data_IF_916201431454
#
_entry.id   IF_916201431454
#
_cell.length_a   1.000
_cell.length_b   1.000
_cell.length_c   1.000
_cell.angle_alpha   90.00
_cell.angle_beta   90.00
_cell.angle_gamma   90.00
#
_symmetry.space_group_name_H-M   'P 1'
#
loop_
_entity.id
_entity.type
_entity.pdbx_description
1 polymer ?
#
# COMPACT_ATOMS: atom_id res chain seq x y z
N UNK A 1 -33.68 -15.83 47.99
CA UNK A 1 -33.13 -15.67 46.70
C UNK A 1 -33.82 -15.23 45.96
N UNK A 2 -34.28 -13.19 46.21
CA UNK A 2 -34.65 -12.42 44.95
C UNK A 2 -33.88 -11.19 44.82
N UNK A 3 -32.40 -10.66 44.74
CA UNK A 3 -31.67 -9.60 44.78
C UNK A 3 -30.31 -10.37 43.71
N UNK A 4 -31.06 -9.61 42.41
CA UNK A 4 -29.13 -9.50 41.69
C UNK A 4 -29.81 -8.96 40.23
N UNK A 5 -30.68 -8.71 40.18
CA UNK A 5 -31.27 -8.19 39.12
C UNK A 5 -31.60 -6.43 38.10
N UNK A 6 -30.68 -5.77 38.97
CA UNK A 6 -30.41 -4.24 39.08
C UNK A 6 -29.41 -3.81 38.76
N UNK A 7 -28.29 -4.45 37.59
CA UNK A 7 -27.09 -3.55 36.99
C UNK A 7 -26.52 -3.32 35.63
N UNK A 8 -27.83 -3.61 34.80
CA UNK A 8 -27.64 -3.42 33.37
C UNK A 8 -28.82 -2.32 33.06
N UNK A 9 -28.58 -1.30 33.62
CA UNK A 9 -29.04 0.12 32.62
C UNK A 9 -28.03 0.28 31.95
N UNK A 10 -27.68 0.39 30.80
CA UNK A 10 -26.73 0.72 30.11
C UNK A 10 -27.21 2.75 30.06
N UNK A 11 -25.91 3.42 29.43
CA UNK A 11 -25.77 5.10 29.85
C UNK A 11 -27.32 5.05 28.66
N UNK A 12 -28.06 6.30 29.09
CA UNK A 12 -29.45 6.85 28.48
C UNK A 12 -28.65 7.35 26.90
N UNK A 13 -29.34 6.92 26.01
CA UNK A 13 -29.27 7.71 24.50
C UNK A 13 -29.72 8.48 24.33
N UNK A 14 -28.64 9.62 24.12
CA UNK A 14 -28.98 10.93 24.20
C UNK A 14 -30.04 11.11 22.83
N UNK A 15 -31.19 11.77 23.24
CA UNK A 15 -32.38 12.10 22.77
C UNK A 15 -32.56 13.71 21.95
N UNK A 16 -31.28 13.18 20.88
CA UNK A 16 -31.53 14.15 19.76
C UNK A 16 -32.63 14.85 19.36
N UNK A 17 -32.80 16.00 19.46
CA UNK A 17 -34.36 16.61 18.89
C UNK A 17 -34.31 16.53 17.14
N UNK A 18 -35.66 16.37 16.48
CA UNK A 18 -35.40 16.54 14.88
C UNK A 18 -34.70 18.28 14.82
N UNK A 19 -34.92 18.59 15.42
CA UNK A 19 -34.40 20.30 15.20
C UNK A 19 -32.73 20.17 15.44
N UNK A 20 -32.38 19.88 16.49
CA UNK A 20 -30.98 19.64 16.19
C UNK A 20 -30.29 18.89 15.03
N UNK A 21 -31.12 17.63 14.60
CA UNK A 21 -31.09 16.81 13.76
C UNK A 21 -30.72 17.75 12.20
N UNK A 22 -31.47 18.83 12.44
CA UNK A 22 -31.26 19.40 11.25
C UNK A 22 -30.75 20.64 11.30
N UNK A 23 -30.40 21.28 12.29
CA UNK A 23 -29.40 22.16 12.52
C UNK A 23 -27.73 21.18 12.15
N UNK A 24 -27.67 20.12 12.49
CA UNK A 24 -26.62 19.40 12.31
C UNK A 24 -26.34 19.27 10.79
N UNK A 25 -27.75 18.72 9.87
CA UNK A 25 -27.51 18.75 8.88
C UNK A 25 -27.75 20.44 7.89
N UNK A 26 -27.88 21.27 8.74
CA UNK A 26 -27.81 22.59 7.74
C UNK A 26 -26.67 23.07 7.86
N UNK A 27 -25.78 23.20 8.91
CA UNK A 27 -24.31 23.60 9.51
C UNK A 27 -23.44 22.90 8.44
N UNK A 28 -23.08 21.26 8.83
CA UNK A 28 -22.03 20.73 8.54
C UNK A 28 -22.32 20.75 6.74
N UNK A 29 -23.17 20.73 6.32
CA UNK A 29 -22.82 20.46 4.43
C UNK A 29 -22.41 22.07 3.74
N UNK A 30 -23.09 22.93 4.11
CA UNK A 30 -22.35 24.65 3.74
C UNK A 30 -21.12 24.85 4.16
N UNK A 31 -20.23 24.17 5.07
CA UNK A 31 -19.13 24.54 5.83
C UNK A 31 -18.14 23.65 4.95
N UNK A 32 -18.60 22.72 4.26
CA UNK A 32 -17.71 21.46 3.69
C UNK A 32 -17.75 22.13 1.83
N UNK A 33 -18.75 22.92 2.00
CA UNK A 33 -18.53 23.66 0.35
C UNK A 33 -17.82 24.81 0.65
N UNK A 34 -17.67 25.49 1.28
CA UNK A 34 -16.84 26.71 1.10
C UNK A 34 -15.05 26.45 1.96
N UNK A 35 -14.93 25.51 2.66
CA UNK A 35 -13.78 25.08 2.94
C UNK A 35 -13.09 24.48 1.76
N UNK A 36 -13.42 23.74 0.41
CA UNK A 36 -13.11 23.80 -0.85
C UNK A 36 -12.62 24.86 -1.47
N UNK A 37 -13.28 26.49 -1.20
CA UNK A 37 -13.10 27.30 -1.55
C UNK A 37 -11.32 28.06 -1.31
N UNK A 38 -10.48 27.42 -0.24
CA UNK A 38 -9.47 28.12 0.05
C UNK A 38 -8.27 27.31 -0.03
N UNK A 39 -8.19 25.62 -0.76
CA UNK A 39 -7.34 24.66 -1.01
C UNK A 39 -7.09 25.14 -2.20
N UNK A 40 -6.03 25.26 -2.88
CA UNK A 40 -5.47 25.25 -4.24
C UNK A 40 -6.45 24.56 -4.55
N UNK A 41 -7.20 24.67 -5.92
CA UNK A 41 -8.52 24.17 -5.62
C UNK A 41 -8.38 22.39 -6.64
N UNK A 42 -7.19 22.23 -6.94
CA UNK A 42 -6.66 20.89 -6.93
C UNK A 42 -6.20 19.97 -5.90
N UNK A 43 -5.75 20.26 -4.50
CA UNK A 43 -5.71 19.98 -3.66
C UNK A 43 -6.73 19.08 -2.63
N UNK A 44 -7.85 19.46 -2.90
CA UNK A 44 -9.51 17.88 -1.91
C UNK A 44 -9.49 17.01 -2.41
N UNK A 45 -9.64 17.13 -3.89
CA UNK A 45 -10.17 16.20 -4.65
C UNK A 45 -8.51 15.05 -4.87
N UNK A 46 -7.36 15.02 -4.94
CA UNK A 46 -6.60 14.42 -4.55
C UNK A 46 -6.46 13.47 -2.99
N UNK A 47 -7.04 14.74 -2.56
CA UNK A 47 -6.87 13.52 -1.03
C UNK A 47 -8.30 12.46 -1.10
N UNK A 48 -9.19 13.50 -1.52
CA UNK A 48 -10.39 12.26 -1.73
C UNK A 48 -10.13 10.54 -2.06
N UNK A 49 -9.35 11.28 -3.47
CA UNK A 49 -9.17 10.19 -4.75
C UNK A 49 -8.25 9.05 -3.66
N UNK A 50 -7.18 9.57 -2.59
CA UNK A 50 -6.23 8.92 -2.33
C UNK A 50 -6.51 8.49 -0.50
N UNK A 51 -7.85 8.45 -0.26
CA UNK A 51 -8.23 8.45 1.11
C UNK A 51 -9.48 7.45 0.11
N UNK A 52 -9.85 7.70 -1.04
CA UNK A 52 -10.99 6.29 -1.14
C UNK A 52 -10.13 5.15 -1.98
N UNK A 53 -9.07 5.30 -2.61
CA UNK A 53 -8.20 4.26 -2.84
C UNK A 53 -7.47 4.10 -1.74
N UNK A 54 -7.28 4.26 -1.06
CA UNK A 54 -6.49 4.01 0.43
C UNK A 54 -7.52 2.33 0.98
N UNK A 55 -8.68 3.38 1.17
CA UNK A 55 -9.85 2.58 1.94
C UNK A 55 -9.84 1.80 0.96
N UNK A 56 -10.09 1.64 -0.40
CA UNK A 56 -10.38 0.06 -1.06
C UNK A 56 -9.49 -0.93 -1.18
N UNK A 57 -8.21 -0.08 -1.29
CA UNK A 57 -6.78 -0.92 -1.41
C UNK A 57 -7.37 -1.95 0.66
N UNK A 58 -7.48 -1.10 1.66
CA UNK A 58 -7.73 -1.94 2.81
C UNK A 58 -8.75 -2.67 3.05
N UNK A 59 -9.74 -2.26 2.22
CA UNK A 59 -10.69 -3.48 2.31
C UNK A 59 -10.76 -4.53 0.97
N UNK A 60 -10.22 -4.31 -0.01
CA UNK A 60 -10.17 -5.60 -1.21
C UNK A 60 -8.82 -5.66 -1.69
N UNK A 61 -8.18 -5.58 -1.34
CA UNK A 61 -6.45 -4.90 -1.82
C UNK A 61 -5.87 -6.34 -2.46
N UNK A 62 -6.11 -7.55 -1.59
CA UNK A 62 -5.59 -9.46 -2.09
C UNK A 62 -6.36 -9.27 -3.99
N UNK A 63 -7.90 -8.74 -3.89
CA UNK A 63 -8.16 -8.74 -5.06
C UNK A 63 -7.78 -8.20 -5.94
N UNK A 64 -7.69 -6.71 -5.43
CA UNK A 64 -7.37 -5.93 -6.73
C UNK A 64 -5.60 -6.25 -7.61
N UNK A 65 -4.86 -6.30 -6.16
CA UNK A 65 -3.81 -6.53 -7.07
C UNK A 65 -3.65 -8.11 -7.57
N UNK A 66 -4.13 -8.67 -7.17
CA UNK A 66 -4.07 -9.44 -7.96
C UNK A 66 -4.61 -9.81 -10.02
N UNK A 67 -6.07 -9.29 -9.27
CA UNK A 67 -6.51 -9.12 -10.50
C UNK A 67 -5.59 -8.30 -11.39
N UNK A 68 -5.35 -6.77 -11.20
CA UNK A 68 -3.62 -5.89 -11.86
C UNK A 68 -3.00 -6.67 -12.46
N UNK A 69 -2.04 -7.60 -11.77
CA UNK A 69 -0.68 -9.02 -11.99
C UNK A 69 -1.74 -9.53 -13.16
N UNK A 70 -2.77 -10.27 -13.36
CA UNK A 70 -3.29 -11.04 -14.50
C UNK A 70 -3.25 -10.48 -14.95
N UNK A 71 -4.05 -8.92 -15.37
CA UNK A 71 -4.52 -7.89 -16.34
C UNK A 71 -2.61 -7.63 -17.23
N UNK A 72 -2.44 -7.23 -16.47
CA UNK A 72 -0.77 -7.07 -17.00
C UNK A 72 0.05 -7.69 -17.27
N UNK A 73 -0.10 -9.25 -16.84
CA UNK A 73 0.75 -10.04 -17.29
C UNK A 73 -0.14 -10.98 -18.61
N UNK A 74 -0.88 -10.70 -18.75
CA UNK A 74 -2.10 -11.71 -20.08
C UNK A 74 -2.03 -10.23 -21.17
N UNK A 75 -2.02 -8.68 -20.89
CA UNK A 75 -1.41 -7.84 -21.88
C UNK A 75 -0.17 -8.08 -22.15
N UNK A 76 0.76 -7.67 -21.64
CA UNK A 76 2.03 -8.40 -22.06
C UNK A 76 2.99 -9.71 -22.59
N UNK A 77 1.62 -10.87 -22.40
CA UNK A 77 2.52 -12.11 -22.60
C UNK A 77 1.52 -12.14 -24.12
N UNK A 78 0.39 -11.52 -24.29
CA UNK A 78 -0.33 -11.81 -25.65
C UNK A 78 0.47 -10.80 -26.48
N UNK A 79 0.91 -9.47 -26.06
CA UNK A 79 1.75 -8.92 -26.89
C UNK A 79 2.86 -9.76 -27.55
N UNK A 80 3.64 -10.15 -26.73
CA UNK A 80 4.76 -10.62 -27.11
C UNK A 80 4.49 -12.46 -27.31
N UNK A 81 2.86 -12.55 -27.36
CA UNK A 81 3.07 -13.80 -28.44
C UNK A 81 2.59 -13.53 -29.67
N UNK A 82 1.58 -12.19 -29.85
CA UNK A 82 0.95 -11.92 -31.13
C UNK A 82 2.70 -11.01 -32.10
N UNK A 83 3.20 -10.91 -31.32
CA UNK A 83 4.39 -10.46 -32.36
C UNK A 83 5.44 -11.71 -32.56
N UNK A 84 5.58 -12.80 -31.44
CA UNK A 84 6.62 -14.05 -31.48
C UNK A 84 5.59 -15.03 -32.72
N UNK A 85 4.37 -15.13 -32.32
CA UNK A 85 3.89 -16.79 -33.01
C UNK A 85 3.91 -16.69 -34.48
N UNK A 86 3.71 -15.28 -34.85
CA UNK A 86 4.37 -15.10 -36.73
C UNK A 86 5.40 -15.74 -36.97
N UNK A 87 6.48 -15.11 -36.13
CA UNK A 87 7.71 -15.26 -36.70
C UNK A 87 8.72 -16.70 -36.75
N UNK A 88 7.72 -17.92 -35.89
CA UNK A 88 7.52 -18.89 -36.28
C UNK A 88 7.71 -19.91 -37.59
N UNK A 89 6.73 -19.01 -37.82
CA UNK A 89 6.06 -19.47 -39.65
C UNK A 89 5.15 -20.68 -39.05
N UNK A 90 4.52 -20.97 -37.84
CA UNK A 90 3.31 -21.64 -37.60
C UNK A 90 1.91 -21.60 -38.69
N UNK A 91 1.30 -22.49 -39.24
CA UNK A 91 0.55 -22.57 -40.39
C UNK A 91 -0.50 -21.69 -39.59
N UNK A 92 -1.77 -21.35 -39.97
CA UNK A 92 -3.02 -20.85 -39.62
C UNK A 92 -3.75 -22.15 -39.09
N UNK A 93 -4.53 -22.05 -37.88
CA UNK A 93 -4.82 -23.20 -37.35
C UNK A 93 -6.87 -23.16 -37.87
N UNK A 94 -7.43 -23.91 -38.60
CA UNK A 94 -8.48 -23.87 -38.20
C UNK A 94 -9.60 -24.69 -37.82
N UNK A 95 -9.64 -24.31 -36.70
CA UNK A 95 -10.93 -24.68 -35.32
C UNK A 95 -12.29 -24.84 -36.50
N UNK A 96 -12.58 -25.25 -37.21
CA UNK A 96 -14.12 -24.92 -38.33
C UNK A 96 -14.26 -24.12 -39.06
N UNK A 97 -15.06 -23.21 -38.96
CA UNK A 97 -15.63 -22.24 -39.89
C UNK A 97 -14.93 -20.76 -39.46
N UNK A 98 -14.45 -20.61 -38.23
CA UNK A 98 -13.08 -19.69 -38.22
C UNK A 98 -12.04 -19.84 -38.29
N UNK A 99 -11.00 -19.73 -39.20
CA UNK A 99 -10.00 -19.32 -38.96
C UNK A 99 -9.31 -18.87 -38.49
N UNK A 100 -8.13 -19.02 -37.19
CA UNK A 100 -7.57 -18.39 -36.31
C UNK A 100 -6.13 -17.79 -37.03
N UNK A 101 -5.66 -16.25 -37.10
CA UNK A 101 -4.46 -16.00 -37.49
C UNK A 101 -3.59 -16.42 -37.00
N UNK A 102 -2.21 -16.80 -36.87
CA UNK A 102 -1.01 -16.94 -35.79
C UNK A 102 -1.11 -15.64 -34.88
N UNK A 103 -1.11 -14.33 -35.39
CA UNK A 103 -1.26 -13.44 -34.51
C UNK A 103 -2.59 -13.55 -33.07
N UNK A 104 -3.44 -14.06 -33.49
CA UNK A 104 -4.39 -14.37 -32.99
C UNK A 104 -4.09 -15.24 -31.87
N UNK A 105 -4.27 -16.58 -32.43
CA UNK A 105 -2.83 -17.76 -31.54
C UNK A 105 -2.16 -17.42 -30.55
N UNK A 106 -1.40 -16.59 -30.83
CA UNK A 106 0.00 -15.67 -30.59
C UNK A 106 -0.74 -15.10 -29.48
N UNK A 107 -1.81 -13.83 -29.82
CA UNK A 107 -2.59 -13.51 -28.27
C UNK A 107 -2.62 -13.65 -27.22
N UNK A 108 -3.73 -15.23 -27.96
CA UNK A 108 -4.23 -15.80 -26.58
C UNK A 108 -3.38 -16.73 -25.94
N UNK A 109 -2.36 -17.30 -26.76
CA UNK A 109 -1.63 -18.26 -26.04
C UNK A 109 -0.46 -17.83 -25.30
N UNK A 110 -0.32 -16.84 -25.88
CA UNK A 110 0.97 -15.68 -24.57
C UNK A 110 0.11 -15.11 -23.69
N UNK A 111 -0.74 -14.55 -24.10
CA UNK A 111 -1.72 -13.72 -22.76
C UNK A 111 -1.92 -14.74 -21.59
N UNK A 112 -2.54 -16.10 -21.72
CA UNK A 112 -2.16 -17.33 -20.73
C UNK A 112 -1.14 -17.52 -20.34
N UNK A 113 -0.10 -17.57 -20.94
CA UNK A 113 1.32 -17.92 -20.35
C UNK A 113 1.61 -16.53 -19.62
N UNK A 114 1.45 -15.28 -20.48
CA UNK A 114 2.13 -14.28 -19.30
C UNK A 114 1.09 -14.05 -17.86
N UNK A 115 -0.14 -14.46 -18.29
CA UNK A 115 -0.84 -13.95 -16.70
C UNK A 115 -0.90 -15.19 -16.13
N UNK A 116 -0.06 -17.03 -16.64
CA UNK A 116 0.44 -17.55 -15.35
C UNK A 116 1.99 -17.36 -15.01
N UNK A 117 2.68 -16.21 -15.85
CA UNK A 117 4.03 -16.12 -15.52
C UNK A 117 4.08 -14.98 -14.37
N UNK A 118 3.09 -13.89 -14.35
CA UNK A 118 3.04 -12.74 -13.45
C UNK A 118 1.89 -13.25 -12.32
N UNK A 119 1.55 -14.71 -12.15
CA UNK A 119 1.08 -15.03 -11.14
C UNK A 119 2.39 -15.52 -10.08
N UNK A 120 3.39 -16.22 -10.63
CA UNK A 120 4.52 -16.48 -10.36
C UNK A 120 5.85 -15.31 -9.49
N UNK A 121 5.57 -14.55 -10.64
CA UNK A 121 6.05 -13.13 -10.13
C UNK A 121 5.67 -12.09 -8.76
N UNK A 122 4.03 -12.26 -8.68
CA UNK A 122 3.42 -11.81 -7.74
C UNK A 122 4.22 -12.33 -6.53
N UNK A 123 4.60 -13.67 -6.52
CA UNK A 123 4.81 -13.83 -4.97
C UNK A 123 6.00 -13.83 -4.67
N UNK A 124 6.88 -13.23 -5.81
CA UNK A 124 8.25 -12.44 -5.33
C UNK A 124 7.60 -11.29 -4.90
N UNK A 125 6.95 -10.48 -5.69
CA UNK A 125 6.90 -9.10 -4.81
C UNK A 125 6.10 -8.81 -3.70
N UNK A 126 5.11 -10.07 -3.67
CA UNK A 126 4.78 -10.14 -2.48
C UNK A 126 5.51 -10.39 -1.31
N UNK A 127 6.91 -11.05 -1.37
CA UNK A 127 7.62 -11.64 -0.29
C UNK A 127 8.72 -10.47 0.23
N UNK A 128 8.89 -9.97 -0.96
CA UNK A 128 9.48 -8.69 -0.81
C UNK A 128 9.31 -7.62 -0.15
N UNK A 129 8.17 -7.35 -0.77
CA UNK A 129 7.39 -6.18 0.15
C UNK A 129 6.55 -6.09 1.11
N UNK A 130 6.55 -7.97 2.03
CA UNK A 130 6.83 -8.35 3.07
C UNK A 130 7.38 -8.07 4.08
N UNK A 131 9.00 -8.44 3.28
CA UNK A 131 10.23 -8.46 4.19
C UNK A 131 10.55 -7.01 4.07
N UNK A 132 10.49 -6.02 3.49
CA UNK A 132 10.35 -4.75 3.94
C UNK A 132 9.13 -3.98 4.72
N UNK A 133 8.01 -4.66 4.81
CA UNK A 133 6.78 -4.07 5.62
C UNK A 133 7.55 -4.76 7.56
N UNK A 134 8.18 -5.88 7.45
CA UNK A 134 8.32 -6.89 8.75
C UNK A 134 9.62 -5.94 8.96
N UNK A 135 10.14 -5.88 8.14
CA UNK A 135 11.79 -5.15 8.47
C UNK A 135 11.77 -3.42 9.16
N UNK A 136 10.33 -2.62 8.69
CA UNK A 136 10.01 -1.32 9.16
C UNK A 136 9.24 -1.81 10.77
N UNK A 137 8.50 -2.72 10.62
CA UNK A 137 7.65 -2.88 11.77
C UNK A 137 9.09 -3.65 13.12
N UNK A 138 9.81 -4.20 12.31
CA UNK A 138 10.75 -4.94 13.59
C UNK A 138 12.01 -3.53 13.91
N UNK A 139 12.31 -2.65 12.67
CA UNK A 139 13.09 -1.30 13.32
C UNK A 139 12.09 -0.59 13.98
N UNK A 140 10.65 -0.09 14.15
CA UNK A 140 9.80 0.51 15.00
C UNK A 140 10.13 0.23 16.56
N UNK A 141 9.59 -1.66 16.67
CA UNK A 141 9.39 -2.05 17.93
C UNK A 141 10.92 -2.28 18.48
N UNK A 142 12.19 -2.45 17.52
CA UNK A 142 13.51 -1.83 18.49
C UNK A 142 13.38 -0.75 18.59
N UNK A 143 12.80 0.63 18.36
CA UNK A 143 12.75 1.95 18.95
C UNK A 143 11.94 2.01 20.28
N UNK A 144 10.78 1.52 19.64
CA UNK A 144 9.76 1.58 21.10
C UNK A 144 10.64 0.83 22.14
N UNK A 145 11.05 -0.26 22.02
CA UNK A 145 12.24 -0.74 23.25
C UNK A 145 13.18 0.10 24.13
N UNK A 146 14.00 0.27 22.76
CA UNK A 146 14.93 1.46 23.33
C UNK A 146 14.36 2.58 24.22
N UNK A 147 12.99 3.21 23.61
CA UNK A 147 12.56 4.37 24.54
C UNK A 147 12.30 3.78 25.57
N UNK A 148 11.58 2.79 26.01
CA UNK A 148 11.33 2.10 27.09
C UNK A 148 12.33 1.79 27.85
N UNK A 149 13.03 1.65 27.29
CA UNK A 149 14.37 1.15 28.35
C UNK A 149 15.75 1.84 27.75
N UNK A 150 15.77 3.39 27.99
CA UNK A 150 17.27 3.73 28.10
C UNK A 150 18.14 3.22 28.63
N UNK A 151 19.44 3.04 27.86
CA UNK A 151 20.40 2.31 28.19
C UNK A 151 21.61 2.86 28.82
N UNK A 152 20.82 3.50 30.56
CA UNK A 152 21.80 4.06 31.52
C UNK A 152 22.99 3.39 31.92
N UNK A 153 23.62 3.14 30.85
CA UNK A 153 24.64 2.30 31.23
C UNK A 153 26.13 3.11 30.47
N UNK A 154 26.58 3.50 31.45
CA UNK A 154 28.25 4.36 31.35
C UNK A 154 29.03 3.02 30.19
N UNK A 155 28.97 3.47 29.33
CA UNK A 155 30.09 2.64 28.32
C UNK A 155 31.47 2.34 28.56
N UNK A 156 31.45 0.80 28.67
CA UNK A 156 33.06 0.53 29.04
C UNK A 156 34.01 1.68 27.88
N UNK A 157 35.19 1.93 28.08
CA UNK A 157 35.64 2.32 26.33
C UNK A 157 35.73 2.08 25.55
N UNK A 158 35.70 3.19 24.24
CA UNK A 158 35.72 2.27 23.12
C UNK A 158 36.79 1.74 22.46
N UNK A 159 37.91 2.02 23.28
CA UNK A 159 39.30 1.62 22.35
C UNK A 159 39.24 -0.24 22.76
N UNK A 160 37.96 -1.06 23.38
CA UNK A 160 38.43 -2.40 23.19
C UNK A 160 36.80 -2.89 22.25
N UNK A 161 36.10 -2.40 21.52
CA UNK A 161 35.46 -2.03 20.61
C UNK A 161 35.38 -2.23 19.06
N UNK A 162 36.85 -1.10 19.23
CA UNK A 162 37.26 -1.19 17.40
C UNK A 162 37.90 -1.59 17.05
N UNK A 163 38.74 -2.64 17.77
CA UNK A 163 39.21 -3.68 17.04
C UNK A 163 38.95 -4.73 15.99
N UNK A 164 38.01 -5.24 15.85
CA UNK A 164 37.53 -6.46 15.17
C UNK A 164 36.52 -5.65 14.18
N UNK A 165 36.20 -4.56 13.60
CA UNK A 165 35.16 -4.83 12.51
C UNK A 165 35.64 -3.25 11.89
N UNK A 166 36.37 -2.68 10.89
CA UNK A 166 36.84 -1.89 10.28
C UNK A 166 37.08 -2.25 8.96
N UNK A 167 35.30 -3.15 8.54
CA UNK A 167 34.92 -3.09 7.41
C UNK A 167 33.93 -1.61 6.66
N UNK A 168 35.26 -0.80 5.98
CA UNK A 168 35.01 0.46 5.33
C UNK A 168 34.38 0.26 3.82
N UNK A 169 33.19 -0.35 3.78
CA UNK A 169 32.20 -0.33 3.33
C UNK A 169 30.65 0.29 3.87
N UNK A 170 30.53 1.49 3.97
CA UNK A 170 29.39 2.01 3.52
C UNK A 170 28.60 2.13 2.60
N UNK A 171 28.13 1.20 2.44
CA UNK A 171 26.96 0.79 0.73
C UNK A 171 25.80 1.42 1.37
N UNK A 172 25.80 2.32 0.87
CA UNK A 172 24.50 3.52 0.80
C UNK A 172 23.26 2.39 -0.38
N UNK A 173 22.98 1.78 0.71
CA UNK A 173 21.64 1.08 -0.36
C UNK A 173 20.66 1.77 -0.59
N UNK A 174 20.57 3.24 -0.13
CA UNK A 174 18.99 4.27 -0.33
C UNK A 174 18.85 4.77 -1.31
N UNK A 175 20.47 5.36 -2.39
CA UNK A 175 20.53 5.89 -3.34
C UNK A 175 20.52 4.91 -4.99
N UNK A 176 20.88 3.51 -4.43
CA UNK A 176 21.07 2.80 -5.65
C UNK A 176 19.53 2.36 -5.61
N UNK A 177 18.16 2.11 -4.24
CA UNK A 177 17.09 1.95 -4.80
C UNK A 177 16.48 3.23 -4.92
N UNK A 178 16.81 4.62 -4.68
CA UNK A 178 16.03 6.03 -5.34
C UNK A 178 16.18 5.60 -6.84
N UNK A 179 17.62 6.02 -7.30
CA UNK A 179 17.81 5.87 -8.53
C UNK A 179 17.04 4.69 -9.44
N UNK A 180 16.59 3.68 -9.17
CA UNK A 180 16.28 2.27 -9.59
C UNK A 180 14.00 2.68 -9.84
N UNK A 181 14.19 2.88 -8.34
CA UNK A 181 12.64 3.65 -8.58
C UNK A 181 12.46 4.44 -9.08
N UNK A 182 12.88 5.30 -9.58
CA UNK A 182 12.65 6.94 -9.81
C UNK A 182 12.25 6.57 -11.80
N UNK A 183 13.33 5.43 -12.15
CA UNK A 183 13.73 4.94 -13.76
C UNK A 183 12.51 4.22 -14.06
N UNK A 184 12.51 3.13 -13.04
CA UNK A 184 11.30 1.90 -13.41
C UNK A 184 9.66 2.49 -13.31
N UNK A 185 9.61 3.55 -12.50
CA UNK A 185 8.34 4.31 -12.64
C UNK A 185 8.03 4.92 -13.79
N UNK A 186 9.36 6.04 -14.44
CA UNK A 186 9.06 6.68 -15.66
C UNK A 186 9.04 5.50 -16.74
N UNK A 187 9.50 4.65 -17.20
CA UNK A 187 9.47 4.10 -17.91
C UNK A 187 8.05 2.80 -17.93
N UNK A 188 7.53 2.65 -16.87
CA UNK A 188 5.94 1.86 -16.63
C UNK A 188 5.05 2.49 -17.51
N UNK A 189 5.38 3.82 -17.02
CA UNK A 189 3.86 5.08 -17.46
C UNK A 189 4.27 5.72 -18.88
N UNK A 190 5.68 5.30 -19.80
CA UNK A 190 6.01 5.43 -20.96
C UNK A 190 5.51 3.93 -22.16
N UNK A 191 5.67 3.26 -21.23
CA UNK A 191 5.19 1.61 -21.64
C UNK A 191 3.68 1.45 -21.78
N UNK A 192 3.27 2.58 -20.48
CA UNK A 192 1.55 1.98 -20.68
C UNK A 192 0.93 3.32 -21.59
N UNK A 193 1.33 4.17 -21.80
CA UNK A 193 1.26 5.43 -22.98
C UNK A 193 1.64 4.83 -24.20
N UNK A 194 2.23 3.64 -24.90
CA UNK A 194 2.47 3.11 -26.05
C UNK A 194 1.37 1.78 -26.29
N UNK A 195 0.84 1.32 -25.09
CA UNK A 195 -0.06 0.34 -25.26
C UNK A 195 -1.46 0.67 -25.71
N UNK A 196 -1.59 1.63 -25.06
CA UNK A 196 -3.45 2.44 -25.48
C UNK A 196 -3.87 2.03 -26.51
N UNK A 197 -5.08 1.47 -26.79
CA UNK A 197 -5.62 2.01 -28.26
C UNK A 197 -6.11 3.72 -28.10
N UNK A 198 -5.55 4.17 -29.21
CA UNK A 198 -6.05 5.61 -29.50
C UNK A 198 -7.63 5.65 -29.42
N UNK A 199 -8.61 6.38 -28.68
CA UNK A 199 -9.94 6.24 -28.30
C UNK A 199 -10.65 5.84 -26.79
N UNK A 200 -9.69 4.97 -26.22
CA UNK A 200 -10.24 4.43 -25.23
C UNK A 200 -10.49 5.49 -24.44
N UNK A 201 -11.45 5.12 -23.15
CA UNK A 201 -11.85 6.27 -21.88
C UNK A 201 -10.36 6.29 -21.29
N UNK A 202 -8.90 5.27 -20.95
CA UNK A 202 -7.76 5.44 -20.58
C UNK A 202 -7.34 6.17 -21.42
N UNK A 203 -6.79 6.31 -22.55
CA UNK A 203 -6.23 7.21 -23.46
C UNK A 203 -6.73 8.75 -23.65
N UNK A 204 -8.04 9.26 -23.65
CA UNK A 204 -8.27 10.58 -22.74
C UNK A 204 -8.08 10.62 -21.59
N UNK A 205 -7.92 9.94 -20.68
CA UNK A 205 -7.45 10.52 -19.53
C UNK A 205 -6.16 11.09 -19.29
N UNK A 206 -5.47 9.73 -20.10
CA UNK A 206 -3.61 9.88 -20.40
C UNK A 206 -3.55 11.17 -20.95
N UNK A 207 -4.19 11.07 -22.21
CA UNK A 207 -4.24 12.69 -22.81
C UNK A 207 -4.18 13.81 -21.95
N UNK A 208 -4.78 13.86 -21.18
CA UNK A 208 -5.28 15.00 -19.99
C UNK A 208 -4.20 14.91 -19.15
N UNK A 209 -3.66 13.55 -18.70
CA UNK A 209 -2.59 13.53 -17.70
C UNK A 209 -1.51 13.89 -18.82
N UNK A 210 -1.15 13.92 -20.14
CA UNK A 210 -0.35 14.57 -20.82
C UNK A 210 0.38 16.22 -21.25
N UNK A 211 -1.02 16.96 -21.13
CA UNK A 211 -1.21 18.43 -21.21
C UNK A 211 -0.09 18.83 -20.37
N UNK A 212 0.94 19.26 -21.25
CA UNK A 212 1.92 20.21 -20.16
C UNK A 212 2.05 20.33 -18.78
N UNK A 213 0.65 20.95 -18.77
CA UNK A 213 0.72 21.72 -17.07
C UNK A 213 0.32 20.47 -16.41
N UNK A 214 -0.40 19.52 -16.52
CA UNK A 214 -0.58 18.41 -15.64
C UNK A 214 1.07 17.31 -15.54
N UNK A 215 1.52 17.29 -16.88
CA UNK A 215 2.91 16.92 -16.53
C UNK A 215 3.73 17.86 -15.89
N UNK A 216 4.32 19.13 -15.87
CA UNK A 216 4.87 19.95 -14.97
C UNK A 216 4.25 19.50 -13.36
N UNK A 217 2.72 19.72 -12.65
CA UNK A 217 2.39 19.03 -11.88
C UNK A 217 2.97 17.93 -11.45
N UNK A 218 2.71 16.65 -12.15
CA UNK A 218 3.44 15.60 -11.67
C UNK A 218 5.24 15.75 -11.44
N UNK A 219 5.98 16.49 -12.55
CA UNK A 219 7.04 16.61 -12.16
C UNK A 219 7.48 17.07 -10.47
N UNK A 220 6.41 18.23 -10.40
CA UNK A 220 6.56 19.00 -9.07
C UNK A 220 6.17 18.30 -8.09
N UNK A 221 5.36 17.14 -8.43
CA UNK A 221 4.62 16.39 -7.12
C UNK A 221 5.86 15.33 -7.09
N UNK A 222 6.97 14.63 -8.19
CA UNK A 222 7.89 13.86 -7.89
C UNK A 222 9.02 14.36 -7.26
N UNK A 223 8.99 15.56 -7.44
CA UNK A 223 10.65 16.28 -6.88
C UNK A 223 9.94 16.76 -5.09
N UNK A 224 8.94 16.67 -5.10
CA UNK A 224 8.47 17.27 -3.65
C UNK A 224 8.76 15.75 -2.86
N UNK A 225 8.17 14.76 -3.76
CA UNK A 225 8.32 13.99 -2.96
C UNK A 225 9.53 13.21 -2.78
N UNK A 226 10.65 13.15 -3.68
CA UNK A 226 12.21 13.38 -3.70
C UNK A 226 12.41 13.63 -2.71
N UNK A 227 12.14 15.04 -2.13
CA UNK A 227 12.80 16.15 -1.25
C UNK A 227 11.89 15.88 -0.05
N UNK A 228 10.78 15.37 -0.19
CA UNK A 228 10.21 14.61 1.26
C UNK A 228 11.52 13.16 1.62
N UNK A 229 11.40 12.58 1.15
CA UNK A 229 12.16 11.22 1.24
C UNK A 229 13.09 11.33 1.69
N UNK A 230 14.12 12.30 0.78
CA UNK A 230 15.75 12.76 1.14
C UNK A 230 15.19 13.69 2.74
N UNK A 231 14.85 13.95 2.93
CA UNK A 231 14.85 14.61 4.57
C UNK A 231 14.38 13.67 5.28
N UNK A 232 13.71 12.83 5.13
CA UNK A 232 13.51 11.48 6.06
C UNK A 232 14.24 10.34 5.92
N UNK A 233 15.16 10.31 5.08
CA UNK A 233 16.22 9.54 4.99
C UNK A 233 17.58 10.47 5.92
N UNK A 234 17.78 11.24 5.63
CA UNK A 234 18.90 12.20 6.32
C UNK A 234 18.63 12.29 7.68
N UNK A 235 17.13 12.65 8.56
CA UNK A 235 16.63 12.70 9.37
C UNK A 235 16.97 11.25 10.36
N UNK A 236 16.56 10.21 9.70
CA UNK A 236 16.95 8.50 9.91
C UNK A 236 17.98 8.25 10.07
N UNK A 237 19.54 8.90 9.37
CA UNK A 237 20.84 8.52 9.11
C UNK A 237 21.35 9.51 10.67
N UNK A 238 20.48 10.97 10.28
CA UNK A 238 21.31 11.55 11.69
C UNK A 238 20.93 11.12 12.88
N UNK A 239 19.45 9.96 13.14
CA UNK A 239 18.57 9.53 14.89
C UNK A 239 19.81 8.35 14.55
N UNK A 240 20.04 7.72 13.62
CA UNK A 240 21.06 6.46 13.69
C UNK A 240 22.29 6.37 14.12
N UNK A 241 22.89 7.33 13.35
CA UNK A 241 24.88 8.27 13.46
C UNK A 241 24.69 8.53 15.49
N UNK A 242 23.89 9.33 16.02
CA UNK A 242 23.71 9.45 17.20
C UNK A 242 23.35 8.43 18.33
N UNK A 243 23.03 7.41 18.19
CA UNK A 243 22.64 6.38 19.28
C UNK A 243 23.87 5.64 19.54
N UNK A 244 24.25 4.93 20.70
CA UNK A 244 25.25 4.23 21.15
C UNK A 244 25.24 2.98 20.04
N UNK A 245 26.76 1.94 19.74
CA UNK A 245 26.94 1.36 19.24
C UNK A 245 26.33 -0.29 19.54
N UNK A 246 25.60 -0.50 20.71
CA UNK A 246 24.80 -1.52 21.45
C UNK A 246 23.33 -1.29 20.81
N UNK A 247 22.76 -0.07 20.65
CA UNK A 247 21.45 0.30 20.21
C UNK A 247 21.47 0.10 18.95
N UNK A 248 22.26 0.65 18.13
CA UNK A 248 22.67 0.89 16.20
C UNK A 248 22.37 -1.67 16.33
N UNK A 249 22.99 -2.23 17.51
CA UNK A 249 22.96 -3.58 16.88
C UNK A 249 21.86 -4.05 17.24
N UNK A 250 21.04 -3.88 18.34
CA UNK A 250 20.05 -4.18 18.75
C UNK A 250 18.96 -3.45 17.40
N UNK A 251 19.00 -2.53 16.81
CA UNK A 251 17.94 -1.81 15.37
C UNK A 251 18.30 -2.46 14.44
N UNK A 252 19.93 -2.78 14.27
CA UNK A 252 19.36 -3.69 13.06
C UNK A 252 19.68 -5.37 12.99
N UNK A 253 19.83 -5.63 13.82
CA UNK A 253 19.16 -7.40 14.24
C UNK A 253 17.92 -7.65 14.55
N UNK A 254 16.77 -6.75 14.73
CA UNK A 254 15.34 -6.51 14.87
C UNK A 254 14.83 -6.36 13.22
N UNK A 255 15.60 -4.92 12.53
CA UNK A 255 14.94 -5.05 11.21
C UNK A 255 15.63 -6.14 10.28
N UNK A 256 16.88 -6.59 10.72
CA UNK A 256 17.10 -8.08 9.86
C UNK A 256 16.38 -9.21 10.15
N UNK A 257 16.15 -9.66 11.36
CA UNK A 257 14.58 -10.72 11.98
C UNK A 257 13.25 -10.30 11.17
N UNK A 258 13.41 -8.96 11.33
CA UNK A 258 11.97 -8.60 10.92
C UNK A 258 11.67 -8.88 9.43
N UNK A 259 12.96 -8.20 8.62
CA UNK A 259 12.94 -8.65 7.60
C UNK A 259 12.82 -10.19 6.49
N UNK A 260 13.85 -11.43 7.56
CA UNK A 260 13.68 -12.41 7.44
C UNK A 260 12.69 -13.04 8.20
N UNK A 261 11.50 -12.76 8.82
CA UNK A 261 9.95 -13.15 9.19
C UNK A 261 9.16 -12.70 7.63
N UNK A 262 9.43 -12.04 7.31
CA UNK A 262 8.84 -10.98 6.31
C UNK A 262 9.01 -11.98 4.83
N UNK A 263 10.33 -12.30 4.94
CA UNK A 263 10.38 -13.34 3.61
C UNK A 263 9.31 -14.47 3.88
N UNK A 264 10.05 -15.44 4.97
CA UNK A 264 9.20 -16.69 5.47
C UNK A 264 8.10 -16.51 5.34
N UNK A 265 7.38 -15.26 5.60
CA UNK A 265 5.61 -15.24 5.81
C UNK A 265 4.71 -14.70 4.59
N UNK A 266 5.97 -14.19 3.96
CA UNK A 266 6.05 -13.52 2.24
C UNK A 266 5.59 -15.11 1.42
N UNK A 267 6.53 -15.53 1.65
CA UNK A 267 6.99 -17.24 0.47
C UNK A 267 5.61 -18.03 0.81
N UNK A 268 5.70 -18.55 2.45
CA UNK A 268 4.95 -19.88 3.07
C UNK A 268 3.15 -18.99 2.57
N UNK A 269 2.96 -18.05 2.61
CA UNK A 269 1.39 -17.62 2.63
C UNK A 269 1.16 -16.67 2.10
N UNK A 270 1.51 -16.19 0.60
CA UNK A 270 1.53 -15.36 -0.48
C UNK A 270 0.37 -14.73 -0.19
N UNK A 271 -0.74 -15.30 -0.21
CA UNK A 271 -2.25 -14.55 0.14
C UNK A 271 -2.65 -13.81 0.99
N UNK A 272 -2.13 -14.25 2.28
CA UNK A 272 -2.01 -13.69 3.28
C UNK A 272 -1.15 -12.86 3.49
N UNK A 273 -0.02 -12.82 2.91
CA UNK A 273 0.75 -11.58 3.29
C UNK A 273 0.66 -10.55 2.15
N UNK A 274 -0.03 -10.87 1.24
CA UNK A 274 -1.36 -9.78 0.48
C UNK A 274 -1.67 -9.10 0.85
N UNK A 275 -2.61 -9.66 2.33
CA UNK A 275 -3.36 -9.21 2.81
C UNK A 275 -2.73 -8.15 4.05
N UNK A 276 -2.04 -8.53 4.51
CA UNK A 276 -1.32 -7.92 5.39
C UNK A 276 -0.16 -6.44 4.82
N UNK A 277 0.13 -6.30 4.02
CA UNK A 277 0.94 -5.52 2.68
C UNK A 277 -0.43 -4.27 2.37
N UNK A 278 -1.48 -4.99 1.73
CA UNK A 278 -2.31 -4.08 1.53
C UNK A 278 -3.34 -3.50 2.70
N UNK A 279 -3.52 -4.51 3.95
CA UNK A 279 -4.12 -3.84 4.44
C UNK A 279 -3.34 -2.10 5.45
N UNK A 280 -1.82 -2.42 5.62
CA UNK A 280 -0.95 -2.14 6.41
C UNK A 280 -0.61 -0.67 5.55
N UNK A 281 -0.50 -1.07 4.16
CA UNK A 281 -0.51 0.15 3.12
C UNK A 281 -1.69 1.14 3.42
N UNK A 282 -2.85 0.51 2.89
CA UNK A 282 -4.06 1.07 2.80
C UNK A 282 -4.68 1.76 4.40
N UNK A 283 -4.30 1.03 5.58
CA UNK A 283 -4.46 2.40 6.58
C UNK A 283 -3.35 2.92 6.50
N UNK A 284 -2.11 3.21 6.27
CA UNK A 284 -1.35 4.43 6.16
C UNK A 284 -2.09 5.48 4.65
N UNK A 285 -2.51 4.93 4.20
CA UNK A 285 -2.84 5.76 2.78
C UNK A 285 -3.93 6.54 3.52
N UNK A 286 -5.19 5.80 4.16
CA UNK A 286 -6.30 6.79 4.20
C UNK A 286 -6.25 7.56 5.69
N UNK A 287 -5.57 6.96 6.47
CA UNK A 287 -5.10 8.08 7.68
C UNK A 287 -4.32 9.03 7.55
N UNK A 288 -3.44 9.23 6.38
CA UNK A 288 -2.80 10.41 6.12
C UNK A 288 -3.73 11.18 5.50
N UNK A 289 -4.80 10.54 4.48
CA UNK A 289 -4.99 11.41 3.70
C UNK A 289 -6.24 12.02 4.47
N UNK A 290 -7.12 11.13 5.78
CA UNK A 290 -7.66 11.33 6.28
C UNK A 290 -6.98 12.44 7.45
N UNK A 291 -6.23 12.76 8.13
CA UNK A 291 -5.62 13.69 8.96
C UNK A 291 -5.12 14.85 7.86
N UNK A 292 -4.35 14.84 6.77
CA UNK A 292 -4.64 16.13 5.82
C UNK A 292 -6.01 16.72 5.79
N UNK A 293 -7.25 15.79 5.19
CA UNK A 293 -8.31 16.47 5.14
C UNK A 293 -8.93 16.73 6.43
N UNK A 294 -8.68 16.58 7.61
CA UNK A 294 -8.96 17.16 8.78
C UNK A 294 -8.23 18.37 9.52
N UNK A 295 -7.21 18.77 8.96
CA UNK A 295 -6.81 19.60 9.05
C UNK A 295 -7.07 20.69 8.05
N UNK A 296 -7.15 20.36 6.86
CA UNK A 296 -7.83 21.35 5.55
C UNK A 296 -9.14 21.75 6.36
N UNK A 297 -9.88 21.06 6.76
CA UNK A 297 -11.31 21.33 7.22
C UNK A 297 -11.82 22.21 8.55
N UNK A 298 -10.43 21.98 9.23
CA UNK A 298 -10.64 22.43 10.39
C UNK A 298 -9.77 23.66 10.76
N UNK A 299 -10.19 24.86 11.39
CA UNK A 299 -9.53 25.44 11.73
C UNK A 299 -10.21 26.45 13.38
N UNK A 300 -9.71 25.90 14.30
CA UNK A 300 -8.12 25.14 14.64
C UNK A 300 -8.08 24.01 14.54
N UNK A 301 -7.02 23.36 14.58
CA UNK A 301 -6.86 21.93 14.26
C UNK A 301 -7.26 21.08 15.71
N UNK A 302 -8.37 19.98 15.24
CA UNK A 302 -8.75 19.48 16.79
C UNK A 302 -7.43 18.94 17.36
N UNK A 303 -7.55 18.88 19.22
CA UNK A 303 -6.49 18.37 20.13
C UNK A 303 -5.99 16.79 19.65
N UNK A 304 -7.05 16.06 18.91
CA UNK A 304 -6.50 14.59 18.73
C UNK A 304 -5.61 14.54 17.54
N UNK A 305 -5.65 15.78 16.74
CA UNK A 305 -4.67 15.39 15.88
C UNK A 305 -2.80 16.37 16.41
N UNK A 306 -2.46 16.19 17.78
CA UNK A 306 -1.78 16.86 18.39
C UNK A 306 -0.93 15.64 19.48
N UNK A 307 -1.38 14.42 19.09
CA UNK A 307 -0.81 13.25 19.69
C UNK A 307 0.34 12.87 19.05
N UNK A 308 0.96 12.08 20.28
CA UNK A 308 2.52 11.84 20.20
C UNK A 308 2.54 10.96 18.94
N UNK A 309 3.53 10.72 18.29
CA UNK A 309 3.61 9.84 17.12
C UNK A 309 3.86 8.30 17.48
N UNK A 310 3.97 7.67 18.47
CA UNK A 310 3.88 6.54 19.13
C UNK A 310 2.35 6.38 19.08
N UNK A 311 1.55 7.09 19.59
CA UNK A 311 -0.10 6.72 19.68
C UNK A 311 -0.90 6.81 18.67
N UNK A 312 0.16 7.44 17.15
CA UNK A 312 -0.06 7.22 15.53
C UNK A 312 0.02 5.54 15.43
N UNK A 313 1.53 5.27 15.68
CA UNK A 313 1.71 4.30 15.01
C UNK A 313 1.32 2.67 15.74
N UNK A 314 0.57 3.26 16.88
CA UNK A 314 -0.42 2.14 17.53
C UNK A 314 -1.65 1.99 16.72
N UNK A 315 -2.28 3.56 16.20
CA UNK A 315 -3.88 3.56 15.68
C UNK A 315 -3.63 2.93 14.22
N UNK A 316 -2.51 3.00 13.75
CA UNK A 316 -1.84 2.47 12.62
C UNK A 316 -1.94 1.30 12.50
N UNK A 317 -1.31 0.30 13.81
CA UNK A 317 -1.16 -0.76 13.54
C UNK A 317 -2.16 -1.11 14.04
N UNK A 318 -3.75 -1.01 14.79
CA UNK A 318 -4.71 -1.62 15.03
C UNK A 318 -5.20 -1.34 13.75
N UNK A 319 -5.40 -0.41 13.11
CA UNK A 319 -6.16 -0.14 11.80
C UNK A 319 -5.30 -1.37 10.87
N UNK A 320 -4.12 -1.52 10.98
CA UNK A 320 -3.98 -2.35 9.73
C UNK A 320 -4.40 -4.17 10.46
N UNK A 321 -4.38 -4.12 11.48
CA UNK A 321 -4.79 -5.78 12.07
C UNK A 321 -6.12 -5.74 11.86
N UNK A 322 -6.77 -4.44 11.86
CA UNK A 322 -8.60 -5.13 11.55
C UNK A 322 -9.15 -4.62 10.07
N UNK A 323 -7.79 -4.17 9.44
CA UNK A 323 -8.10 -4.32 7.40
C UNK A 323 -7.88 -5.89 6.86
N UNK A 324 -6.50 -6.96 7.92
CA UNK A 324 -6.81 -8.07 7.65
C UNK A 324 -7.73 -8.67 8.03
N UNK A 325 -8.29 -8.25 9.38
CA UNK A 325 -9.01 -9.48 9.74
C UNK A 325 -10.67 -8.96 8.70
N UNK A 326 -10.96 -8.55 8.53
CA UNK A 326 -12.04 -7.53 7.24
C UNK A 326 -11.78 -8.40 5.78
N UNK A 327 -10.42 -8.56 5.46
CA UNK A 327 -10.38 -9.19 4.34
C UNK A 327 -10.20 -10.54 4.54
N UNK A 328 -9.70 -11.30 5.60
CA UNK A 328 -9.90 -12.76 5.65
C UNK A 328 -11.20 -13.12 5.72
N UNK A 329 -12.01 -12.59 6.81
CA UNK A 329 -13.31 -12.56 7.20
C UNK A 329 -14.31 -12.94 5.68
N UNK A 330 -13.98 -11.78 4.56
CA UNK A 330 -14.49 -12.46 3.22
C UNK A 330 -14.59 -12.97 2.27
N UNK A 331 -12.74 -13.57 2.49
CA UNK A 331 -12.56 -14.82 2.11
C UNK A 331 -13.34 -15.93 2.74
N UNK A 332 -13.13 -16.02 3.90
CA UNK A 332 -13.90 -17.23 4.64
C UNK A 332 -15.85 -17.79 3.89
N UNK A 333 -16.48 -16.83 3.97
CA UNK A 333 -17.96 -16.24 3.77
C UNK A 333 -18.17 -16.82 2.31
N UNK A 334 -16.88 -16.47 1.30
CA UNK A 334 -17.02 -17.62 -0.24
C UNK A 334 -17.12 -18.29 -0.03
N UNK A 335 -16.18 -19.03 0.91
CA UNK A 335 -15.93 -20.51 0.49
C UNK A 335 -17.00 -21.53 0.74
N UNK A 336 -17.78 -21.08 2.36
CA UNK A 336 -18.86 -21.10 2.45
C UNK A 336 -19.99 -21.37 1.60
N UNK A 337 -20.02 -20.19 1.15
CA UNK A 337 -21.46 -19.91 0.24
C UNK A 337 -21.11 -20.76 -1.25
N UNK A 338 -19.72 -20.74 -2.22
CA UNK A 338 -19.77 -22.58 -2.66
C UNK A 338 -20.24 -23.56 -2.42
N UNK A 339 -19.75 -23.65 -1.32
CA UNK A 339 -20.20 -25.37 -1.00
C UNK A 339 -21.56 -25.68 -0.61
N UNK A 340 -22.13 -24.56 0.25
CA UNK A 340 -24.10 -24.88 0.33
C UNK A 340 -24.51 -24.71 -1.12
N UNK A 341 -23.96 -24.47 -2.02
CA UNK A 341 -24.56 -24.31 -3.49
C UNK A 341 -24.43 -25.71 -4.20
N UNK A 342 -23.41 -26.38 -4.05
CA UNK A 342 -23.06 -27.54 -4.42
C UNK A 342 -23.90 -28.61 -3.32
N UNK A 343 -24.50 -28.76 -2.38
CA UNK A 343 -24.93 -29.63 -1.97
C UNK A 343 -26.49 -29.76 -1.86
N UNK A 344 -27.16 -28.52 -2.55
CA UNK A 344 -28.14 -28.07 -3.11
C UNK A 344 -28.79 -28.62 -4.59
N UNK A 345 -27.52 -28.95 -4.81
CA UNK A 345 -27.54 -29.55 -6.51
C UNK A 345 -28.31 -31.36 -6.46
N UNK A 346 -27.59 -31.96 -5.99
CA UNK A 346 -27.49 -33.52 -5.39
C UNK A 346 -29.00 -34.07 -4.57
N UNK A 347 -30.13 -33.04 -4.38
CA UNK A 347 -31.46 -33.26 -3.60
C UNK A 347 -32.39 -33.34 -4.76
#
# INVERSE_FOLDING_TARGET
MRQDQRRNAGPPIPNYSPVELSLLSQTVMPTLAQTGATLPEGGAVSLFIALGAGFALWLAGVKIVRAVFIALGAALGGFAGAILLPLTGMPTLNLGPVPLTPGFTGLIAGGIIGALASLGMLRVVVATTAAAAFGVAGAMAALVFLHLNPTTAEAPSPDAALAETDTGYSFDASDLVRERAANELTDAVNALSDELPEGSAASNLIDDLNTEENRQRIRDAAERSKEFVSRVAEAVKADYQRRPARDKLILLSATLAGVGLGLVVGAVMPNRSAALVTSLFGSAMWMAAGVALLRAGMSPPPEILRQPPVTWAVVWGVAAVVGMAVQFGLLKRRADAGQAKDNDEDD
#
